data_IF_683981651980
#
_entry.id   IF_683981651980
#
_cell.length_a   1.000
_cell.length_b   1.000
_cell.length_c   1.000
_cell.angle_alpha   90.00
_cell.angle_beta   90.00
_cell.angle_gamma   90.00
#
_symmetry.space_group_name_H-M   'P 1'
#
loop_
_entity.id
_entity.type
_entity.pdbx_description
1 polymer ?
#
# COMPACT_ATOMS: atom_id res chain seq x y z
N UNK A 1 -14.74 12.25 -9.49
CA UNK A 1 -14.12 12.44 -8.00
C UNK A 1 -13.75 14.42 -8.28
N UNK A 2 -13.64 14.78 -6.75
CA UNK A 2 -13.45 16.47 -6.66
C UNK A 2 -12.03 17.18 -7.12
N UNK A 3 -11.52 17.57 -7.49
CA UNK A 3 -9.90 18.04 -8.19
C UNK A 3 -9.02 17.95 -6.93
N UNK A 4 -9.01 17.21 -5.63
CA UNK A 4 -8.24 17.22 -4.37
C UNK A 4 -8.09 15.74 -3.78
N UNK A 5 -9.66 14.88 -4.10
CA UNK A 5 -9.25 13.72 -3.38
C UNK A 5 -7.99 12.15 -4.08
N UNK A 6 -7.22 11.95 -3.04
CA UNK A 6 -6.36 10.86 -3.91
C UNK A 6 -7.29 9.59 -3.99
N UNK A 7 -7.36 8.68 -4.77
CA UNK A 7 -7.58 7.75 -5.43
C UNK A 7 -7.53 7.38 -7.07
N UNK A 8 -8.34 6.30 -7.40
CA UNK A 8 -8.10 5.71 -8.74
C UNK A 8 -8.77 4.00 -8.65
N UNK A 9 -8.77 3.36 -9.76
CA UNK A 9 -9.37 1.85 -10.34
C UNK A 9 -8.59 1.45 -10.93
N UNK A 10 -8.91 0.17 -10.94
CA UNK A 10 -8.15 -0.78 -11.21
C UNK A 10 -8.83 -1.93 -11.94
N UNK A 11 -8.57 -2.76 -13.41
CA UNK A 11 -9.17 -3.16 -14.03
C UNK A 11 -8.36 -4.23 -14.64
N UNK A 12 -8.44 -5.80 -13.78
CA UNK A 12 -8.15 -6.94 -14.51
C UNK A 12 -8.81 -7.68 -15.20
N UNK A 13 -8.27 -8.35 -16.48
CA UNK A 13 -9.16 -9.32 -17.36
C UNK A 13 -8.16 -10.62 -16.86
N UNK A 14 -9.04 -11.78 -16.20
CA UNK A 14 -8.87 -12.83 -15.94
C UNK A 14 -8.25 -13.89 -17.09
N UNK A 15 -6.90 -14.73 -17.15
CA UNK A 15 -6.85 -15.43 -18.09
C UNK A 15 -7.66 -16.69 -17.78
N UNK A 16 -8.63 -17.30 -18.43
CA UNK A 16 -9.23 -18.20 -18.24
C UNK A 16 -10.53 -18.95 -18.87
N UNK A 17 -11.25 -20.01 -18.63
CA UNK A 17 -12.37 -20.33 -19.74
C UNK A 17 -13.44 -19.53 -19.19
N UNK A 18 -13.83 -18.55 -18.29
CA UNK A 18 -14.90 -17.89 -18.30
C UNK A 18 -14.40 -15.80 -18.71
N UNK A 19 -14.96 -14.88 -19.44
CA UNK A 19 -14.71 -13.72 -19.51
C UNK A 19 -14.79 -12.83 -17.95
N UNK A 20 -14.09 -12.75 -17.56
CA UNK A 20 -14.13 -12.60 -15.41
C UNK A 20 -13.01 -11.68 -15.66
N UNK A 21 -13.88 -10.48 -15.14
CA UNK A 21 -13.27 -8.96 -14.71
C UNK A 21 -12.98 -8.85 -13.33
N UNK A 22 -12.39 -8.26 -12.93
CA UNK A 22 -11.71 -7.46 -11.43
C UNK A 22 -12.01 -6.20 -11.65
N UNK A 23 -13.39 -5.51 -11.55
CA UNK A 23 -12.85 -4.08 -11.69
C UNK A 23 -13.52 -3.66 -10.09
N UNK A 24 -12.24 -2.38 -9.63
CA UNK A 24 -12.54 -1.57 -8.20
C UNK A 24 -12.21 -0.71 -8.46
N UNK A 25 -12.09 0.01 -7.33
CA UNK A 25 -12.02 1.53 -7.36
C UNK A 25 -11.36 1.54 -6.03
N UNK A 26 -10.62 3.03 -5.87
CA UNK A 26 -9.86 3.23 -4.64
C UNK A 26 -10.29 4.45 -4.14
N UNK A 27 -10.04 5.17 -3.16
CA UNK A 27 -10.31 6.38 -2.40
C UNK A 27 -9.02 6.60 -1.02
N UNK A 28 -8.52 7.49 -1.33
CA UNK A 28 -8.01 7.84 -0.05
C UNK A 28 -8.96 8.13 1.10
N UNK A 29 -8.59 7.99 2.33
CA UNK A 29 -9.77 8.12 3.38
C UNK A 29 -9.34 9.50 4.10
N UNK A 30 -8.33 10.82 3.46
CA UNK A 30 -7.94 11.62 3.49
C UNK A 30 -8.69 12.78 3.36
N UNK A 31 -10.03 12.36 2.24
CA UNK A 31 -10.74 13.33 1.56
C UNK A 31 -11.48 14.44 2.82
N UNK A 32 -11.55 15.86 2.15
CA UNK A 32 -12.56 16.52 3.24
C UNK A 32 -13.54 16.81 3.21
N UNK A 33 -14.22 16.50 1.85
CA UNK A 33 -16.02 16.30 2.25
C UNK A 33 -17.05 15.11 2.82
N UNK A 34 -17.52 15.83 3.76
CA UNK A 34 -17.87 14.90 4.43
C UNK A 34 -19.19 14.01 3.25
N UNK A 35 -19.88 14.88 2.29
CA UNK A 35 -20.72 14.09 1.68
C UNK A 35 -20.10 12.66 0.51
N UNK A 36 -18.56 13.10 0.80
CA UNK A 36 -18.25 11.68 -0.25
C UNK A 36 -18.79 10.47 0.17
N UNK A 37 -18.48 9.65 -0.69
CA UNK A 37 -19.45 8.38 -0.63
C UNK A 37 -18.63 7.66 -1.76
N UNK A 38 -17.79 6.69 -1.15
CA UNK A 38 -17.01 6.19 -2.47
C UNK A 38 -17.88 4.85 -2.85
N UNK A 39 -18.74 4.33 -3.04
CA UNK A 39 -19.20 3.47 -3.29
C UNK A 39 -20.33 3.90 -4.34
N UNK A 40 -20.79 5.28 -4.25
CA UNK A 40 -21.33 5.89 -5.26
C UNK A 40 -20.35 6.33 -6.11
N UNK A 41 -19.03 6.63 -5.63
CA UNK A 41 -18.06 7.41 -6.88
C UNK A 41 -18.04 6.28 -7.63
N UNK A 42 -17.81 4.91 -7.06
CA UNK A 42 -17.24 3.89 -8.07
C UNK A 42 -18.78 3.65 -8.79
N UNK A 43 -19.96 3.57 -8.62
CA UNK A 43 -20.93 3.41 -9.09
C UNK A 43 -20.77 4.41 -10.53
N UNK A 44 -20.75 5.38 -10.22
CA UNK A 44 -20.38 6.82 -11.16
C UNK A 44 -19.15 6.59 -12.28
N UNK A 45 -18.19 6.07 -11.86
CA UNK A 45 -17.28 5.53 -12.54
C UNK A 45 -17.64 4.66 -13.69
N UNK A 46 -18.39 4.03 -13.44
CA UNK A 46 -18.84 2.55 -14.61
C UNK A 46 -19.79 3.33 -15.26
N UNK A 47 -20.12 4.32 -15.24
CA UNK A 47 -21.07 5.27 -15.96
C UNK A 47 -20.11 5.79 -16.97
N UNK A 48 -18.76 6.16 -16.94
CA UNK A 48 -17.77 6.43 -17.84
C UNK A 48 -17.77 6.22 -19.32
N UNK A 49 -18.44 6.72 -20.59
CA UNK A 49 -18.28 6.27 -21.77
C UNK A 49 -17.02 4.79 -21.98
N UNK A 50 -15.78 4.73 -21.54
CA UNK A 50 -15.28 3.75 -21.50
C UNK A 50 -15.30 2.53 -20.64
N UNK A 51 -15.91 2.69 -19.30
CA UNK A 51 -16.58 1.42 -18.48
C UNK A 51 -17.60 0.93 -18.97
N UNK A 52 -18.62 2.12 -19.38
CA UNK A 52 -19.88 1.50 -19.62
C UNK A 52 -19.80 0.33 -20.61
N UNK A 53 -19.25 0.93 -21.90
CA UNK A 53 -19.11 0.14 -23.24
C UNK A 53 -18.32 -0.82 -22.49
N UNK A 54 -17.45 -0.89 -22.00
CA UNK A 54 -16.66 -2.88 -21.39
C UNK A 54 -17.35 -3.56 -20.46
N UNK A 55 -18.18 -2.73 -20.29
CA UNK A 55 -19.50 -3.43 -18.81
C UNK A 55 -20.61 -4.10 -19.47
N UNK A 56 -20.78 -3.51 -20.92
CA UNK A 56 -22.50 -3.52 -21.20
C UNK A 56 -22.72 -5.07 -21.81
N UNK A 57 -23.73 -5.69 -21.40
CA UNK A 57 -23.92 -6.85 -21.67
C UNK A 57 -23.48 -7.94 -20.39
N UNK A 58 -22.53 -7.36 -19.71
CA UNK A 58 -21.56 -8.27 -18.50
C UNK A 58 -22.80 -8.42 -16.85
N UNK A 59 -22.50 -9.20 -16.41
CA UNK A 59 -23.09 -9.23 -14.97
C UNK A 59 -22.13 -9.03 -13.80
N UNK A 60 -22.73 -8.69 -12.66
CA UNK A 60 -21.93 -8.73 -11.71
C UNK A 60 -22.16 -10.13 -10.57
N UNK A 61 -21.25 -10.64 -10.55
CA UNK A 61 -21.20 -11.72 -10.02
C UNK A 61 -20.62 -11.63 -8.71
N UNK A 62 -19.95 -10.73 -7.93
CA UNK A 62 -19.65 -10.70 -6.55
C UNK A 62 -19.29 -8.91 -6.45
N UNK A 63 -19.55 -8.06 -5.07
CA UNK A 63 -19.07 -7.47 -4.54
C UNK A 63 -18.38 -7.00 -3.10
N UNK A 64 -17.67 -6.68 -2.78
CA UNK A 64 -16.95 -6.53 -1.60
C UNK A 64 -15.91 -4.85 -1.21
N UNK A 65 -15.89 -4.16 -0.50
CA UNK A 65 -15.02 -3.46 0.44
C UNK A 65 -13.96 -3.40 1.38
N UNK A 66 -13.02 -3.13 1.31
CA UNK A 66 -11.62 -3.41 2.29
C UNK A 66 -10.97 -2.06 1.96
N UNK A 67 -10.82 -1.51 3.61
CA UNK A 67 -9.58 -0.65 3.87
C UNK A 67 -7.93 -1.15 3.51
N UNK A 68 -7.24 -0.53 2.95
CA UNK A 68 -5.98 -0.50 2.61
C UNK A 68 -4.97 0.53 3.54
N UNK A 69 -3.83 -0.05 3.34
CA UNK A 69 -2.67 0.83 4.09
C UNK A 69 -2.39 1.57 3.13
N UNK A 70 -2.23 3.16 3.32
CA UNK A 70 -1.80 4.26 2.50
C UNK A 70 -0.71 4.78 3.09
N UNK A 71 -0.23 4.41 4.40
CA UNK A 71 1.09 5.77 5.22
C UNK A 71 2.24 4.98 4.34
N UNK A 72 2.77 4.17 3.93
CA UNK A 72 3.71 3.42 3.82
C UNK A 72 4.73 3.60 4.59
N UNK A 73 6.20 3.50 3.74
CA UNK A 73 7.43 3.51 4.58
C UNK A 73 7.42 4.86 5.97
N UNK A 74 7.02 5.70 6.55
CA UNK A 74 6.40 6.76 7.40
C UNK A 74 5.65 6.34 8.19
N UNK A 75 4.75 4.94 8.00
CA UNK A 75 3.74 4.81 9.36
C UNK A 75 4.34 3.62 9.62
N UNK A 76 5.54 2.97 9.39
CA UNK A 76 5.58 1.61 9.66
C UNK A 76 5.85 1.62 11.43
N UNK A 77 4.94 0.83 12.23
CA UNK A 77 4.94 1.25 13.80
C UNK A 77 6.46 0.19 14.14
N UNK A 78 6.23 0.15 15.46
CA UNK A 78 7.07 -0.81 16.34
C UNK A 78 6.25 -2.27 15.99
N UNK A 79 7.64 -2.76 15.49
CA UNK A 79 6.87 -4.28 14.84
C UNK A 79 6.94 -5.75 15.72
N UNK A 80 7.26 -5.04 17.14
CA UNK A 80 7.44 -6.39 18.21
C UNK A 80 6.86 -5.98 19.31
N UNK A 81 6.93 -7.18 19.92
CA UNK A 81 6.34 -6.69 21.74
C UNK A 81 6.35 -7.91 22.45
N UNK A 82 6.25 -8.00 23.85
CA UNK A 82 6.90 -9.11 24.34
C UNK A 82 5.54 -10.42 23.98
N UNK A 83 5.92 -11.28 23.56
CA UNK A 83 5.32 -13.16 22.87
C UNK A 83 4.26 -12.71 21.73
N UNK A 84 4.97 -11.43 20.86
CA UNK A 84 4.53 -10.99 19.69
C UNK A 84 4.90 -9.97 18.73
N UNK A 85 4.29 -10.26 17.30
CA UNK A 85 5.13 -9.85 16.12
C UNK A 85 3.74 -8.69 15.25
N UNK A 86 3.99 -7.82 14.40
CA UNK A 86 3.27 -7.53 12.81
C UNK A 86 4.11 -7.97 12.00
N UNK A 87 3.54 -8.48 11.26
CA UNK A 87 3.65 -8.40 10.06
C UNK A 87 2.48 -8.00 8.98
N UNK A 88 2.73 -8.02 7.44
CA UNK A 88 2.23 -7.80 6.50
C UNK A 88 1.32 -6.54 6.43
N UNK A 89 0.31 -6.56 5.77
CA UNK A 89 -0.66 -5.37 6.10
C UNK A 89 -0.68 -4.64 7.35
N UNK A 90 -1.10 -5.63 8.60
CA UNK A 90 -1.17 -5.00 9.70
C UNK A 90 0.39 -3.95 10.36
N UNK A 91 1.06 -4.46 9.46
CA UNK A 91 2.52 -3.66 9.60
C UNK A 91 2.54 -2.13 9.00
N UNK A 92 1.26 -1.96 7.87
CA UNK A 92 1.71 -1.33 6.84
C UNK A 92 2.56 -1.43 5.73
N UNK A 93 2.94 -2.93 5.15
CA UNK A 93 3.95 -3.17 3.92
C UNK A 93 3.30 -3.03 2.91
N UNK A 94 2.46 -2.17 2.47
CA UNK A 94 2.06 -1.74 0.99
C UNK A 94 2.91 -1.15 0.30
N UNK A 95 3.05 -1.69 -0.81
CA UNK A 95 3.73 -0.31 -1.91
C UNK A 95 2.56 0.61 -1.91
N UNK A 96 2.04 1.62 -2.33
CA UNK A 96 0.68 2.29 -2.65
C UNK A 96 1.03 2.48 -3.82
N UNK A 97 1.78 3.05 -4.37
CA UNK A 97 1.97 3.59 -5.98
C UNK A 97 1.92 2.36 -7.13
N UNK A 98 2.31 1.00 -6.63
CA UNK A 98 2.03 -0.20 -6.97
C UNK A 98 0.80 -0.73 -6.78
N UNK A 99 0.18 -0.32 -5.60
CA UNK A 99 -0.91 -1.33 -5.18
C UNK A 99 -0.73 -2.42 -5.22
N UNK A 100 0.42 -2.81 -4.13
CA UNK A 100 1.12 -4.27 -4.27
C UNK A 100 1.30 -4.50 -3.10
N UNK A 101 0.92 -5.08 -2.22
CA UNK A 101 0.99 -5.54 -0.74
C UNK A 101 1.07 -7.00 -0.43
N UNK A 102 0.51 -8.08 -1.11
CA UNK A 102 0.55 -9.22 -0.88
C UNK A 102 2.20 -10.22 -0.87
N UNK A 103 3.13 -9.65 -1.93
CA UNK A 103 4.72 -10.25 -1.50
C UNK A 103 5.12 -9.75 -0.62
N UNK A 104 5.17 -8.65 0.00
CA UNK A 104 5.85 -7.84 1.08
C UNK A 104 5.10 -8.52 2.19
N UNK A 105 3.86 -8.99 2.49
CA UNK A 105 3.17 -9.64 3.48
C UNK A 105 3.50 -10.61 3.53
N UNK A 106 4.06 -11.68 2.38
CA UNK A 106 4.42 -12.75 2.51
C UNK A 106 5.87 -12.79 2.65
N UNK A 107 7.06 -11.94 2.25
CA UNK A 107 8.09 -11.95 2.62
C UNK A 107 8.31 -11.65 4.05
N UNK A 108 7.51 -10.59 4.74
CA UNK A 108 7.31 -9.85 6.24
C UNK A 108 6.93 -11.45 7.23
N UNK A 109 6.26 -12.22 6.55
CA UNK A 109 5.67 -13.21 6.95
C UNK A 109 7.21 -14.45 7.22
N UNK A 110 7.67 -14.51 6.21
CA UNK A 110 8.39 -15.71 6.28
C UNK A 110 9.58 -14.91 7.14
N UNK A 111 10.34 -13.83 7.21
CA UNK A 111 11.19 -13.14 7.79
C UNK A 111 10.76 -13.54 9.18
N UNK A 112 9.76 -13.30 9.66
CA UNK A 112 9.04 -13.46 11.34
C UNK A 112 9.34 -14.97 11.48
N UNK A 113 8.92 -15.37 10.46
CA UNK A 113 8.82 -16.86 11.00
C UNK A 113 10.50 -17.49 11.24
N UNK A 114 11.07 -17.16 10.05
CA UNK A 114 12.64 -17.56 10.52
C UNK A 114 13.27 -16.72 11.75
N UNK A 115 13.23 -15.74 12.16
CA UNK A 115 13.64 -14.65 13.36
C UNK A 115 13.40 -15.45 14.55
N UNK A 116 11.61 -15.68 14.92
CA UNK A 116 11.18 -16.63 15.75
C UNK A 116 11.77 -18.02 15.90
N UNK A 117 11.98 -18.66 14.67
CA UNK A 117 12.76 -20.24 14.75
C UNK A 117 14.22 -20.29 15.50
N UNK A 118 14.63 -18.41 15.22
CA UNK A 118 16.18 -18.95 15.72
C UNK A 118 16.22 -18.35 17.25
N UNK A 119 15.00 -17.81 17.08
CA UNK A 119 15.39 -17.11 18.99
C UNK A 119 15.05 -18.59 19.33
N UNK A 120 13.55 -19.19 19.45
CA UNK A 120 13.75 -20.48 19.89
C UNK A 120 14.53 -21.41 19.96
N UNK A 121 15.21 -21.77 18.87
CA UNK A 121 16.47 -22.82 19.12
C UNK A 121 17.72 -22.58 19.87
N UNK A 122 17.91 -20.76 20.02
CA UNK A 122 18.49 -20.19 20.65
C UNK A 122 19.91 -19.81 20.16
N UNK A 123 19.57 -19.62 18.68
CA UNK A 123 20.78 -19.19 17.71
C UNK A 123 20.77 -17.91 17.50
N UNK A 124 20.26 -17.07 18.35
CA UNK A 124 20.44 -15.28 18.22
C UNK A 124 20.97 -15.32 19.17
N UNK A 125 21.67 -15.55 20.10
CA UNK A 125 22.16 -15.68 21.13
C UNK A 125 21.59 -14.13 21.99
N UNK A 126 20.39 -13.86 22.05
CA UNK A 126 19.45 -13.63 23.12
C UNK A 126 19.55 -13.98 24.48
N UNK A 127 19.62 -12.96 25.22
CA UNK A 127 18.99 -13.15 26.50
C UNK A 127 17.43 -14.06 26.39
N UNK A 128 17.20 -14.84 27.81
CA UNK A 128 15.81 -15.20 27.61
C UNK A 128 14.82 -14.27 28.04
N UNK A 129 14.53 -13.03 26.72
CA UNK A 129 13.46 -12.57 26.40
C UNK A 129 12.24 -12.46 25.63
N UNK A 130 11.42 -12.35 26.35
CA UNK A 130 9.99 -12.60 25.23
C UNK A 130 9.71 -12.37 23.94
N UNK A 131 10.55 -11.24 23.43
CA UNK A 131 10.36 -10.47 22.36
C UNK A 131 11.97 -10.60 21.76
N UNK A 132 11.39 -10.73 20.19
CA UNK A 132 12.16 -11.24 19.09
C UNK A 132 12.63 -10.36 18.44
N UNK A 133 13.88 -9.22 19.17
CA UNK A 133 14.10 -8.43 18.60
C UNK A 133 15.19 -8.35 17.46
N UNK A 134 15.19 -9.94 17.01
CA UNK A 134 16.18 -9.79 15.72
C UNK A 134 15.03 -9.99 14.25
N UNK A 135 13.75 -9.78 14.27
CA UNK A 135 12.81 -9.69 13.30
C UNK A 135 12.72 -8.11 12.49
N UNK A 136 12.89 -7.08 12.97
CA UNK A 136 13.01 -5.80 13.03
C UNK A 136 14.57 -5.70 12.57
N UNK A 137 15.35 -5.76 12.72
CA UNK A 137 16.69 -5.85 12.02
C UNK A 137 17.01 -7.05 10.49
N UNK A 138 15.96 -7.59 11.18
CA UNK A 138 16.23 -8.56 9.30
C UNK A 138 15.46 -8.26 8.59
N UNK A 139 14.09 -7.29 8.99
CA UNK A 139 13.03 -7.14 8.14
C UNK A 139 13.84 -5.52 6.72
N UNK A 140 14.27 -4.94 8.29
CA UNK A 140 15.19 -3.61 7.86
C UNK A 140 16.18 -4.08 6.87
N UNK A 141 16.86 -4.99 6.55
CA UNK A 141 18.31 -5.62 5.99
C UNK A 141 17.50 -6.02 4.51
N UNK A 142 15.83 -6.53 4.48
CA UNK A 142 14.97 -7.47 3.50
C UNK A 142 15.04 -6.49 2.29
N UNK A 143 14.71 -7.16 1.34
CA UNK A 143 14.20 -6.26 0.13
C UNK A 143 13.08 -5.24 0.03
N UNK A 144 11.38 -5.92 1.12
CA UNK A 144 10.64 -5.59 1.62
C UNK A 144 10.87 -3.71 2.05
N UNK A 145 12.26 -3.51 2.81
CA UNK A 145 12.39 -2.35 3.48
C UNK A 145 12.70 -1.52 2.29
N UNK A 146 13.62 -2.32 1.61
CA UNK A 146 14.47 -1.25 0.43
C UNK A 146 13.37 -0.47 -0.88
N UNK A 147 11.79 -1.44 -0.84
CA UNK A 147 11.27 -1.27 -1.71
C UNK A 147 10.17 -0.07 -0.95
N UNK A 148 10.05 -0.40 -0.08
CA UNK A 148 8.95 0.88 0.32
C UNK A 148 9.82 2.57 1.06
N UNK A 149 11.06 2.07 1.13
CA UNK A 149 12.19 3.44 1.59
C UNK A 149 12.00 3.77 -0.46
N UNK A 150 11.99 3.22 -1.38
CA UNK A 150 12.17 3.98 -2.60
C UNK A 150 10.89 4.19 -3.39
N UNK A 151 9.83 4.31 -2.53
CA UNK A 151 8.48 4.83 -3.29
C UNK A 151 7.93 5.57 -1.59
N UNK A 152 8.74 6.00 -0.45
CA UNK A 152 8.19 6.77 0.40
C UNK A 152 7.47 8.30 0.08
N UNK A 153 8.09 8.84 -1.15
CA UNK A 153 7.98 10.37 -1.63
C UNK A 153 6.63 10.26 -2.40
N UNK A 154 6.21 9.41 -2.99
CA UNK A 154 5.07 9.45 -3.95
C UNK A 154 4.05 9.75 -3.89
N UNK A 155 3.12 8.87 -2.68
CA UNK A 155 2.05 9.29 -2.03
C UNK A 155 1.90 10.84 -1.36
N UNK A 156 2.85 11.49 -0.39
CA UNK A 156 2.91 11.90 0.28
C UNK A 156 3.38 13.11 -0.84
N UNK A 157 3.91 13.39 -1.45
CA UNK A 157 4.19 14.34 -2.77
C UNK A 157 2.58 15.25 -3.29
N UNK A 158 1.30 14.50 -3.01
CA UNK A 158 0.06 15.05 -3.35
C UNK A 158 -0.02 15.98 -2.66
N UNK A 159 0.46 15.68 -1.31
CA UNK A 159 -0.35 17.04 -0.28
C UNK A 159 1.17 18.19 -0.12
N UNK A 160 2.18 17.91 -0.13
CA UNK A 160 3.81 18.27 -0.43
C UNK A 160 3.66 19.47 -1.25
N UNK A 161 3.40 19.32 -2.76
CA UNK A 161 3.34 19.71 -3.81
C UNK A 161 2.42 20.82 -3.63
N UNK A 162 1.17 20.54 -2.72
CA UNK A 162 -0.64 21.23 -2.89
C UNK A 162 -1.28 21.19 -4.52
N UNK A 163 -0.82 20.58 -5.64
CA UNK A 163 -1.24 19.99 -6.62
C UNK A 163 -2.09 18.68 -6.37
N UNK A 164 -2.22 18.28 -5.58
CA UNK A 164 -3.34 17.11 -5.56
C UNK A 164 -2.52 15.76 -6.19
N UNK A 165 -3.32 15.38 -7.32
CA UNK A 165 -2.81 13.99 -7.50
C UNK A 165 -1.84 14.41 -9.06
N UNK A 166 -1.87 15.86 -9.42
CA UNK A 166 -0.93 16.04 -10.51
C UNK A 166 0.33 16.43 -9.75
N UNK A 167 0.34 16.68 -8.48
CA UNK A 167 1.90 16.71 -7.91
C UNK A 167 2.43 15.19 -7.84
N UNK A 168 1.59 14.38 -7.40
CA UNK A 168 2.30 13.01 -7.53
C UNK A 168 2.38 12.49 -8.84
N UNK A 169 1.83 12.82 -9.57
CA UNK A 169 2.56 12.19 -11.60
C UNK A 169 3.74 13.32 -11.71
N UNK A 170 3.70 14.75 -11.75
CA UNK A 170 4.70 15.54 -11.79
C UNK A 170 5.60 14.89 -10.94
N UNK A 171 5.71 14.64 -9.31
CA UNK A 171 7.05 14.13 -8.74
C UNK A 171 7.39 12.73 -9.24
N UNK A 172 6.52 11.71 -9.33
CA UNK A 172 7.07 10.50 -9.79
C UNK A 172 7.48 10.62 -11.27
N UNK A 173 7.49 11.31 -12.23
CA UNK A 173 7.87 11.39 -13.73
C UNK A 173 9.24 12.35 -13.69
N UNK A 174 9.44 13.55 -12.92
CA UNK A 174 10.71 14.46 -12.55
C UNK A 174 11.67 13.76 -11.96
N UNK A 175 11.04 13.47 -9.83
CA UNK A 175 11.93 13.46 -9.02
C UNK A 175 12.39 11.63 -9.32
N UNK A 176 11.23 11.12 -8.76
CA UNK A 176 11.28 9.78 -8.85
C UNK A 176 11.86 8.86 -9.80
N UNK A 177 11.77 9.34 -11.19
CA UNK A 177 12.03 8.57 -12.38
C UNK A 177 13.44 8.71 -12.32
N UNK A 178 13.85 9.74 -12.05
CA UNK A 178 15.50 10.15 -12.15
C UNK A 178 16.55 9.35 -11.08
N UNK A 179 15.76 10.10 -9.84
CA UNK A 179 16.19 9.75 -8.88
C UNK A 179 16.17 8.20 -8.03
N UNK A 180 15.19 7.16 -8.62
CA UNK A 180 14.37 6.34 -7.95
C UNK A 180 14.44 6.10 -6.78
N UNK A 181 13.86 6.76 -6.03
CA UNK A 181 13.89 7.23 -4.76
C UNK A 181 14.97 7.44 -3.49
N UNK A 182 16.21 7.94 -4.48
CA UNK A 182 17.71 8.15 -3.39
C UNK A 182 17.47 9.70 -3.64
N UNK A 183 16.67 10.78 -2.89
CA UNK A 183 16.39 11.58 -2.93
C UNK A 183 16.50 11.84 -1.17
N UNK A 184 17.88 13.21 -0.91
CA UNK A 184 18.14 13.20 0.57
C UNK A 184 16.99 13.43 1.59
N UNK A 185 15.95 13.74 1.16
CA UNK A 185 14.90 13.98 2.24
C UNK A 185 13.78 12.82 2.46
N UNK A 186 12.58 12.97 3.19
CA UNK A 186 11.60 12.16 2.95
C UNK A 186 10.17 13.37 3.87
N UNK A 187 8.95 13.32 2.72
CA UNK A 187 8.11 14.03 2.98
C UNK A 187 7.04 13.83 4.44
N UNK A 188 6.72 14.00 4.61
CA UNK A 188 5.69 13.57 5.97
C UNK A 188 3.85 13.56 5.30
N UNK A 189 2.97 12.76 5.96
CA UNK A 189 2.07 12.29 5.88
C UNK A 189 1.11 13.77 6.11
N UNK A 190 0.10 14.03 5.46
CA UNK A 190 -0.83 15.33 6.41
C UNK A 190 -1.71 14.43 7.30
N UNK A 191 -1.63 15.29 8.60
CA UNK A 191 -1.86 14.77 9.65
C UNK A 191 -0.81 14.23 10.81
N UNK A 192 0.19 14.13 10.48
CA UNK A 192 1.73 13.64 11.46
C UNK A 192 2.30 14.86 11.89
#
# INVERSE_FOLDING_TARGET
>A
MSNGNYGGYFIYHYAGESPLIAFGFVMGLDYENPYQNPYKEFQRLKQHPHFDRLLDGGNRVAYGARALAEGGYQSIPKLTMPGGLLVGCTAGFLNVPKIKGVHNALRSGRIAAESVYKHICGDDNSEKSQEVLSYPVALKNSPVWKELYDVRNIRPSMDALGLGMFGCVLYTGLIWYFLRGKEPWTFKLKGN
#
